data_IF_681040624809
#
_entry.id   IF_681040624809
#
_cell.length_a   1.000
_cell.length_b   1.000
_cell.length_c   1.000
_cell.angle_alpha   90.00
_cell.angle_beta   90.00
_cell.angle_gamma   90.00
#
_symmetry.space_group_name_H-M   'P 1'
#
loop_
_entity.id
_entity.type
_entity.pdbx_description
1 polymer ?
#
# COMPACT_ATOMS: atom_id res chain seq x y z
N UNK A 1 5.89 -39.75 35.89
CA UNK A 1 5.86 -38.19 35.79
C UNK A 1 6.59 -38.53 34.31
N UNK A 2 6.22 -39.22 33.50
CA UNK A 2 6.88 -39.77 32.11
C UNK A 2 5.61 -39.72 31.05
N UNK A 3 4.53 -39.94 31.54
CA UNK A 3 3.18 -39.75 30.85
C UNK A 3 2.52 -38.27 30.70
N UNK A 4 2.65 -37.58 31.84
CA UNK A 4 2.35 -36.39 31.34
C UNK A 4 3.62 -35.54 30.31
N UNK A 5 4.68 -35.80 30.58
CA UNK A 5 5.57 -35.25 29.79
C UNK A 5 5.22 -35.81 27.97
N UNK A 6 5.28 -37.21 27.95
CA UNK A 6 4.42 -36.91 27.03
C UNK A 6 3.05 -36.65 26.14
N UNK A 7 2.36 -36.40 26.82
CA UNK A 7 0.91 -36.15 26.42
C UNK A 7 1.26 -34.09 26.36
N UNK A 8 2.23 -33.83 26.93
CA UNK A 8 2.20 -32.22 26.18
C UNK A 8 3.29 -32.35 25.22
N UNK A 9 3.65 -33.35 24.62
CA UNK A 9 4.66 -32.85 23.26
C UNK A 9 4.06 -33.57 22.49
N UNK A 10 2.50 -34.31 22.79
CA UNK A 10 1.26 -34.22 20.98
C UNK A 10 0.56 -33.20 21.58
N UNK A 11 0.56 -32.65 22.34
CA UNK A 11 -0.58 -31.37 22.47
C UNK A 11 0.68 -30.58 21.78
N UNK A 12 1.73 -29.88 21.90
CA UNK A 12 2.68 -29.37 21.52
C UNK A 12 2.86 -29.59 19.75
N UNK A 13 2.85 -31.06 19.30
CA UNK A 13 3.23 -30.97 17.81
C UNK A 13 1.61 -30.28 17.32
N UNK A 14 0.81 -31.33 17.67
CA UNK A 14 -0.84 -30.74 16.91
C UNK A 14 -0.60 -29.19 16.78
N UNK A 15 -0.62 -28.28 17.97
CA UNK A 15 -0.96 -27.22 17.98
C UNK A 15 0.30 -26.80 16.76
N UNK A 16 1.81 -27.19 16.89
CA UNK A 16 2.02 -26.25 16.16
C UNK A 16 2.10 -26.48 14.67
N UNK A 17 1.62 -27.56 14.00
CA UNK A 17 0.70 -28.58 12.93
C UNK A 17 -0.51 -27.18 12.51
N UNK A 18 -1.64 -26.89 14.16
CA UNK A 18 -2.65 -26.32 13.44
C UNK A 18 -1.83 -24.47 13.24
N UNK A 19 -0.84 -24.43 13.94
CA UNK A 19 -0.52 -22.50 13.76
C UNK A 19 -0.08 -22.78 12.18
N UNK A 20 0.98 -23.59 11.46
CA UNK A 20 1.53 -23.46 10.42
C UNK A 20 0.24 -23.82 8.86
N UNK A 21 -0.93 -24.43 9.07
CA UNK A 21 -1.61 -24.35 7.92
C UNK A 21 -2.85 -23.07 8.10
N UNK A 22 -2.78 -22.63 9.07
CA UNK A 22 -3.53 -21.27 9.53
C UNK A 22 -2.47 -20.06 8.82
N UNK A 23 -1.60 -20.23 8.86
CA UNK A 23 -0.63 -19.17 8.28
C UNK A 23 -0.34 -19.02 6.90
N UNK A 24 -0.67 -19.82 6.51
CA UNK A 24 -0.64 -20.51 4.82
C UNK A 24 -1.71 -20.20 3.74
N UNK A 25 -2.77 -19.94 4.71
CA UNK A 25 -3.94 -19.40 4.17
C UNK A 25 -4.27 -17.92 4.08
N UNK A 26 -3.49 -17.19 5.25
CA UNK A 26 -3.53 -15.56 5.37
C UNK A 26 -2.39 -15.72 3.93
N UNK A 27 -1.45 -16.14 3.48
CA UNK A 27 -0.39 -15.66 2.30
C UNK A 27 -1.10 -16.16 1.29
N UNK A 28 -2.00 -16.75 0.87
CA UNK A 28 -2.70 -16.99 -0.43
C UNK A 28 -3.78 -15.76 -0.41
N UNK A 29 -4.43 -15.43 0.41
CA UNK A 29 -5.41 -14.24 0.37
C UNK A 29 -4.67 -13.16 0.40
N UNK A 30 -3.62 -12.71 0.51
CA UNK A 30 -2.76 -11.96 0.14
C UNK A 30 -2.31 -11.82 -0.86
N UNK A 31 -1.51 -12.99 -1.36
CA UNK A 31 -1.48 -13.11 -2.67
C UNK A 31 -2.29 -12.73 -4.04
N UNK A 32 -3.67 -13.05 -3.53
CA UNK A 32 -4.88 -13.34 -4.11
C UNK A 32 -5.75 -12.21 -4.30
N UNK A 33 -5.29 -11.17 -3.42
CA UNK A 33 -5.36 -9.62 -3.45
C UNK A 33 -4.71 -8.89 -4.20
N UNK A 34 -3.48 -8.77 -4.10
CA UNK A 34 -2.24 -8.48 -4.88
C UNK A 34 -2.51 -8.65 -6.51
N UNK A 35 -2.89 -9.85 -6.51
CA UNK A 35 -2.99 -9.93 -8.51
C UNK A 35 -4.47 -9.68 -8.69
N UNK A 36 -5.53 -9.63 -7.87
CA UNK A 36 -6.67 -8.36 -7.68
C UNK A 36 -6.69 -7.58 -7.94
N UNK A 37 -5.70 -6.64 -7.56
CA UNK A 37 -5.47 -5.30 -7.15
C UNK A 37 -4.62 -4.81 -8.57
N UNK A 38 -3.61 -5.77 -9.08
CA UNK A 38 -3.31 -5.60 -10.03
C UNK A 38 -3.62 -5.64 -11.00
N UNK A 39 -4.46 -6.66 -11.37
CA UNK A 39 -5.19 -6.77 -12.52
C UNK A 39 -6.31 -5.92 -13.23
N UNK A 40 -7.05 -5.39 -12.10
CA UNK A 40 -7.82 -3.97 -12.24
C UNK A 40 -7.23 -2.94 -12.43
N UNK A 41 -5.86 -2.45 -12.36
CA UNK A 41 -4.84 -1.52 -12.49
C UNK A 41 -4.68 -1.78 -13.90
N UNK A 42 -4.16 -2.92 -14.44
CA UNK A 42 -3.77 -3.47 -15.52
C UNK A 42 -4.79 -3.13 -16.47
N UNK A 43 -5.84 -3.46 -16.30
CA UNK A 43 -7.50 -3.22 -17.08
C UNK A 43 -7.79 -1.68 -17.23
N UNK A 44 -7.73 -1.34 -16.26
CA UNK A 44 -8.11 0.29 -15.72
C UNK A 44 -7.44 1.06 -16.93
N UNK A 45 -5.68 1.08 -16.91
CA UNK A 45 -4.97 1.81 -17.55
C UNK A 45 -4.29 1.06 -18.74
N UNK A 46 -4.96 0.49 -19.43
CA UNK A 46 -4.45 -0.18 -20.50
C UNK A 46 -3.62 0.25 -21.73
N UNK A 47 -4.50 1.57 -21.95
CA UNK A 47 -3.15 2.64 -22.84
C UNK A 47 -2.93 3.43 -22.36
N UNK A 48 -2.56 3.31 -21.34
CA UNK A 48 -2.12 5.13 -20.55
C UNK A 48 -0.34 4.71 -20.54
N UNK A 49 0.42 5.49 -20.69
CA UNK A 49 1.99 5.06 -20.42
C UNK A 49 2.66 5.32 -19.53
N UNK A 50 1.68 5.53 -18.19
CA UNK A 50 2.17 5.84 -16.53
C UNK A 50 1.63 4.33 -15.95
N UNK A 51 1.19 3.43 -16.74
CA UNK A 51 0.36 1.78 -16.02
C UNK A 51 1.57 1.04 -15.35
N UNK A 52 2.75 1.10 -15.78
CA UNK A 52 4.04 0.74 -15.58
C UNK A 52 4.68 0.71 -13.98
N UNK A 53 4.28 2.65 -13.96
CA UNK A 53 4.89 2.82 -12.86
C UNK A 53 3.58 2.94 -11.85
N UNK A 54 2.81 2.78 -12.26
CA UNK A 54 1.13 2.88 -10.93
C UNK A 54 1.89 1.38 -10.57
N UNK A 55 1.96 0.47 -11.60
CA UNK A 55 1.73 -0.86 -11.13
C UNK A 55 3.05 -1.24 -10.07
N UNK A 56 4.28 -0.50 -10.56
CA UNK A 56 5.38 -0.78 -10.02
C UNK A 56 5.44 0.57 -8.46
N UNK A 57 4.71 0.99 -8.01
CA UNK A 57 4.33 1.89 -6.97
C UNK A 57 5.52 3.02 -7.48
N UNK A 58 5.62 3.93 -8.63
CA UNK A 58 6.60 4.36 -9.12
C UNK A 58 5.97 5.85 -9.11
N UNK A 59 6.22 6.67 -8.47
CA UNK A 59 5.80 8.39 -9.12
C UNK A 59 6.43 8.70 -10.29
N UNK A 60 5.52 9.60 -11.08
CA UNK A 60 6.19 10.25 -11.75
C UNK A 60 5.35 11.60 -12.04
N UNK A 61 5.77 12.70 -12.58
CA UNK A 61 5.18 14.05 -13.04
C UNK A 61 4.13 13.67 -14.00
N UNK A 62 2.55 14.76 -13.72
CA UNK A 62 1.83 14.18 -14.86
C UNK A 62 0.77 12.95 -14.36
N UNK A 63 1.23 12.04 -13.25
CA UNK A 63 0.05 11.25 -12.77
C UNK A 63 -1.14 12.62 -12.25
N UNK A 64 -2.48 11.90 -12.52
CA UNK A 64 -3.44 12.37 -11.79
C UNK A 64 -3.44 12.02 -10.34
N UNK A 65 -4.18 12.41 -9.42
CA UNK A 65 -4.45 11.85 -8.61
C UNK A 65 -5.09 10.59 -8.17
N UNK A 66 -5.91 10.34 -8.96
CA UNK A 66 -6.39 8.85 -8.78
C UNK A 66 -5.36 7.91 -9.11
N UNK A 67 -4.15 8.07 -10.10
CA UNK A 67 -3.10 7.47 -10.25
C UNK A 67 -2.19 7.40 -9.02
N UNK A 68 -2.28 8.58 -8.89
CA UNK A 68 -0.87 8.26 -7.50
C UNK A 68 -1.51 7.71 -6.25
N UNK A 69 -2.82 7.37 -5.88
CA UNK A 69 -3.58 6.69 -4.59
C UNK A 69 -3.54 5.13 -5.26
N UNK A 70 -4.24 4.90 -6.71
CA UNK A 70 -3.72 3.42 -6.94
C UNK A 70 -2.47 2.75 -7.22
N UNK A 71 -1.49 3.73 -7.33
CA UNK A 71 -0.36 3.22 -6.74
C UNK A 71 0.41 3.52 -5.38
N UNK A 72 0.24 4.16 -4.59
CA UNK A 72 0.57 4.37 -3.07
C UNK A 72 -0.56 4.13 -2.09
N UNK A 73 -1.76 4.12 -2.82
CA UNK A 73 -3.07 3.51 -1.88
C UNK A 73 -3.14 5.27 -1.19
N UNK A 74 -4.29 5.29 -0.37
CA UNK A 74 -4.98 6.33 0.26
C UNK A 74 -3.65 6.97 1.10
N UNK A 75 -3.57 8.68 1.07
CA UNK A 75 -3.04 9.27 1.63
C UNK A 75 -3.33 9.28 3.34
N UNK A 76 -2.42 9.35 4.40
CA UNK A 76 -2.53 9.80 5.62
C UNK A 76 -2.84 10.70 5.73
N UNK A 77 -2.49 11.99 5.13
CA UNK A 77 -3.38 13.06 5.34
C UNK A 77 -2.90 14.46 3.87
N UNK A 78 -3.71 15.05 3.92
CA UNK A 78 -3.73 16.30 2.67
C UNK A 78 -3.95 17.52 3.42
N UNK A 79 -2.83 18.30 3.05
CA UNK A 79 -3.21 19.85 2.92
C UNK A 79 -3.19 20.29 1.84
N UNK A 80 -4.35 21.19 2.19
CA UNK A 80 -4.95 21.89 0.86
C UNK A 80 -4.68 23.31 0.92
N UNK A 81 -3.89 24.24 -0.32
CA UNK A 81 -3.76 25.28 -0.09
C UNK A 81 -4.49 25.81 -1.64
N UNK A 82 -5.37 26.73 -1.54
CA UNK A 82 -6.07 27.66 -2.64
C UNK A 82 -5.53 28.64 -2.80
N UNK A 83 -4.62 28.95 -3.90
CA UNK A 83 -4.37 30.27 -4.63
C UNK A 83 -5.14 31.15 -5.56
N UNK A 84 -5.02 31.89 -6.10
CA UNK A 84 -5.77 33.25 -6.37
C UNK A 84 -6.07 31.85 -8.18
N UNK A 85 -5.35 31.81 -8.54
CA UNK A 85 -5.13 30.98 -10.13
C UNK A 85 -4.91 29.79 -10.34
N UNK A 86 -4.55 29.05 -9.10
CA UNK A 86 -4.36 27.52 -8.61
C UNK A 86 -4.75 26.78 -7.51
N UNK A 87 -5.03 25.68 -7.15
CA UNK A 87 -5.39 24.46 -5.89
C UNK A 87 -3.89 23.86 -6.08
N UNK A 88 -3.03 23.77 -4.69
CA UNK A 88 -1.83 22.77 -4.45
C UNK A 88 -2.45 22.24 -3.37
N UNK A 89 -2.18 20.94 -3.18
CA UNK A 89 -2.46 20.04 -2.78
C UNK A 89 -1.40 19.37 -2.56
N UNK A 90 -0.61 19.01 -1.21
CA UNK A 90 0.45 18.11 -0.93
C UNK A 90 -0.19 16.65 -0.02
N UNK A 91 -0.04 15.52 -0.48
CA UNK A 91 -0.66 14.45 -0.06
C UNK A 91 0.56 14.05 0.75
N UNK A 92 0.45 13.34 2.04
CA UNK A 92 1.27 13.32 2.95
C UNK A 92 1.22 11.50 2.99
N UNK A 93 2.30 10.61 3.10
CA UNK A 93 2.68 9.39 3.09
C UNK A 93 3.67 8.86 4.23
N UNK A 94 3.96 7.43 4.40
CA UNK A 94 4.50 7.40 5.77
C UNK A 94 4.60 8.21 6.65
N UNK A 95 3.96 7.91 7.50
CA UNK A 95 3.48 8.77 8.52
C UNK A 95 4.72 8.23 9.90
N UNK A 96 5.51 9.12 10.45
CA UNK A 96 6.71 8.29 11.21
C UNK A 96 6.06 9.46 12.58
N UNK A 97 5.76 10.07 12.34
CA UNK A 97 5.51 10.56 14.01
C UNK A 97 4.00 11.35 14.12
N UNK A 98 3.74 12.22 14.94
CA UNK A 98 2.38 12.67 14.98
C UNK A 98 2.15 14.10 13.94
N UNK A 99 2.68 14.88 13.70
CA UNK A 99 3.46 15.90 12.57
C UNK A 99 4.39 15.27 11.17
N UNK A 100 4.38 13.78 11.71
CA UNK A 100 5.82 14.01 10.58
C UNK A 100 5.43 12.95 9.69
N UNK A 101 6.01 13.19 8.51
CA UNK A 101 5.94 12.30 7.20
C UNK A 101 7.25 12.42 6.64
N UNK A 102 7.51 10.82 6.00
CA UNK A 102 8.39 10.87 5.34
C UNK A 102 8.48 11.26 3.74
N UNK A 103 7.16 11.16 3.27
CA UNK A 103 7.01 10.70 1.98
C UNK A 103 5.78 12.16 1.44
N UNK A 104 5.96 12.88 0.41
CA UNK A 104 5.06 14.14 0.77
C UNK A 104 5.03 14.50 -1.17
N UNK A 105 3.94 14.57 -1.85
CA UNK A 105 3.65 14.25 -2.82
C UNK A 105 3.15 15.83 -3.06
N UNK A 106 3.59 16.50 -4.14
CA UNK A 106 2.85 17.97 -4.51
C UNK A 106 2.21 17.94 -5.44
N UNK A 107 0.84 17.57 -5.46
CA UNK A 107 -0.23 18.13 -6.55
C UNK A 107 -0.93 19.31 -6.90
N UNK A 108 -0.71 19.91 -8.40
CA UNK A 108 -1.43 20.94 -8.47
C UNK A 108 -2.46 20.98 -9.49
N UNK A 109 -3.53 21.21 -9.71
CA UNK A 109 -5.13 21.32 -10.01
C UNK A 109 -5.07 19.97 -10.73
N UNK A 110 -4.85 18.88 -9.51
CA UNK A 110 -4.97 17.38 -9.52
C UNK A 110 -4.24 16.87 -10.40
N UNK A 111 -2.78 17.21 -10.91
CA UNK A 111 -1.76 16.84 -11.32
C UNK A 111 -0.64 16.52 -10.54
N UNK A 112 0.10 15.11 -10.42
CA UNK A 112 1.08 15.09 -9.72
C UNK A 112 2.33 16.01 -10.42
N UNK A 113 3.37 17.34 -9.63
CA UNK A 113 4.02 18.01 -10.22
C UNK A 113 5.71 17.51 -9.32
N UNK A 114 5.52 16.84 -8.35
CA UNK A 114 6.91 16.69 -7.83
C UNK A 114 6.53 15.59 -6.18
N UNK A 115 7.62 15.39 -5.62
CA UNK A 115 7.14 14.46 -4.80
C UNK A 115 9.09 14.85 -4.02
N UNK A 116 8.70 14.21 -2.32
CA UNK A 116 10.03 14.97 -1.54
C UNK A 116 10.12 13.68 -0.22
N UNK A 117 11.39 12.98 -0.60
CA UNK A 117 11.39 11.50 0.31
C UNK A 117 12.26 12.79 1.14
N UNK A 118 11.68 12.40 2.45
CA UNK A 118 12.62 12.99 3.44
C UNK A 118 13.24 11.87 4.48
#
# INVERSE_FOLDING_TARGET
MEIFIVLLFIVGVVGAIVQHLLKKKDEVRLQQEEFDRKSRIAARYSKDPLRDDILGNRIRPGMTVQQLVDAWGPPAAIDERVLKTKVVHTYKYAQTGARTFRQKVKVENGIVVGWTNT
#
